data_IF_941260100012
#
_entry.id   IF_941260100012
#
_cell.length_a   1.000
_cell.length_b   1.000
_cell.length_c   1.000
_cell.angle_alpha   90.00
_cell.angle_beta   90.00
_cell.angle_gamma   90.00
#
_symmetry.space_group_name_H-M   'P 1'
#
loop_
_entity.id
_entity.type
_entity.pdbx_description
1 polymer ?
#
# COMPACT_ATOMS: atom_id res chain seq x y z
N UNK A 1 -0.60 -48.25 63.60
CA UNK A 1 -1.16 -46.93 63.98
C UNK A 1 -1.07 -46.09 64.74
N UNK A 2 -0.92 -46.55 66.66
CA UNK A 2 -0.74 -45.93 67.59
C UNK A 2 1.37 -45.33 67.38
N UNK A 3 2.20 -45.70 67.22
CA UNK A 3 3.01 -45.34 66.25
C UNK A 3 2.72 -43.70 65.38
N UNK A 4 1.98 -43.86 64.80
CA UNK A 4 2.17 -42.65 63.61
C UNK A 4 1.52 -41.69 64.70
N UNK A 5 0.33 -41.80 65.11
CA UNK A 5 -0.28 -40.52 66.28
C UNK A 5 0.76 -40.08 67.49
N UNK A 6 2.19 -41.08 67.89
CA UNK A 6 3.19 -40.79 68.60
C UNK A 6 3.77 -39.28 67.77
N UNK A 7 4.41 -40.05 66.80
CA UNK A 7 5.13 -39.38 65.84
C UNK A 7 4.59 -38.33 65.46
N UNK A 8 3.35 -37.78 65.49
CA UNK A 8 2.37 -36.08 64.83
C UNK A 8 2.66 -35.68 66.32
N UNK A 9 2.65 -36.13 67.13
CA UNK A 9 2.32 -35.51 68.81
C UNK A 9 3.75 -34.92 69.37
N UNK A 10 4.60 -35.97 69.26
CA UNK A 10 6.45 -35.46 69.29
C UNK A 10 7.13 -34.37 68.41
N UNK A 11 6.91 -34.49 67.20
CA UNK A 11 7.32 -33.85 66.05
C UNK A 11 6.63 -32.83 65.05
N UNK A 12 5.30 -32.95 65.71
CA UNK A 12 4.49 -32.00 65.03
C UNK A 12 4.84 -30.98 64.45
N UNK A 13 6.36 -30.17 64.85
CA UNK A 13 7.13 -28.98 64.48
C UNK A 13 8.03 -29.16 63.05
N UNK A 14 8.19 -30.23 63.07
CA UNK A 14 9.77 -31.25 61.99
C UNK A 14 8.72 -31.19 60.56
N UNK A 15 7.41 -31.97 60.87
CA UNK A 15 6.26 -32.43 60.02
C UNK A 15 6.28 -30.99 59.34
N UNK A 16 5.61 -30.17 60.37
CA UNK A 16 5.25 -28.71 59.46
C UNK A 16 6.23 -27.62 58.86
N UNK A 17 7.47 -28.13 59.45
CA UNK A 17 8.48 -27.41 58.48
C UNK A 17 8.66 -28.27 57.13
N UNK A 18 8.67 -29.59 57.17
CA UNK A 18 8.79 -30.64 56.09
C UNK A 18 7.38 -29.87 55.04
N UNK A 19 6.12 -29.61 55.65
CA UNK A 19 5.78 -29.47 54.53
C UNK A 19 5.96 -28.11 54.18
N UNK A 20 5.93 -27.01 55.14
CA UNK A 20 6.39 -25.85 54.48
C UNK A 20 7.94 -25.58 52.89
N UNK A 21 8.80 -26.54 53.51
CA UNK A 21 10.00 -26.59 52.08
C UNK A 21 9.27 -27.30 51.26
N UNK A 22 8.72 -28.11 51.24
CA UNK A 22 7.62 -29.29 50.28
C UNK A 22 6.85 -28.60 49.07
N UNK A 23 6.28 -27.75 49.78
CA UNK A 23 5.31 -26.18 49.51
C UNK A 23 5.97 -25.75 48.37
N UNK A 24 7.22 -24.67 49.03
CA UNK A 24 8.02 -23.94 48.72
C UNK A 24 8.69 -24.14 47.10
N UNK A 25 9.61 -25.85 47.40
CA UNK A 25 9.60 -26.30 46.35
C UNK A 25 9.02 -26.49 45.20
N UNK A 26 7.23 -26.81 45.56
CA UNK A 26 6.95 -27.46 44.36
C UNK A 26 6.28 -26.01 43.40
N UNK A 27 5.95 -24.64 44.39
CA UNK A 27 5.71 -23.44 44.27
C UNK A 27 6.82 -23.03 43.12
N UNK A 28 7.80 -23.16 42.98
CA UNK A 28 9.60 -22.63 43.14
C UNK A 28 9.86 -23.49 41.25
N UNK A 29 8.86 -24.63 41.38
CA UNK A 29 9.38 -25.53 40.37
C UNK A 29 8.60 -24.88 39.44
N UNK A 30 6.95 -25.07 39.63
CA UNK A 30 5.81 -24.69 38.80
C UNK A 30 5.98 -22.71 38.20
N UNK A 31 6.86 -22.05 39.22
CA UNK A 31 6.88 -20.63 38.61
C UNK A 31 7.71 -20.45 37.83
N UNK A 32 9.19 -21.29 38.05
CA UNK A 32 10.26 -21.50 36.89
C UNK A 32 9.91 -22.13 36.08
N UNK A 33 8.79 -22.74 35.72
CA UNK A 33 8.19 -23.17 34.27
C UNK A 33 7.30 -22.60 33.56
N UNK A 34 6.57 -21.61 34.50
CA UNK A 34 5.84 -20.45 34.18
C UNK A 34 6.43 -19.45 33.18
N UNK A 35 7.50 -19.01 34.35
CA UNK A 35 8.47 -17.94 33.25
C UNK A 35 9.43 -18.55 32.10
N UNK A 36 9.63 -19.62 31.78
CA UNK A 36 10.08 -20.00 30.78
C UNK A 36 9.09 -20.07 29.68
N UNK A 37 7.89 -20.91 29.98
CA UNK A 37 6.50 -21.15 29.04
C UNK A 37 6.38 -19.59 28.54
N UNK A 38 6.69 -18.34 29.13
CA UNK A 38 5.96 -16.88 29.18
C UNK A 38 7.01 -16.13 28.04
N UNK A 39 8.54 -16.77 28.11
CA UNK A 39 9.63 -15.84 27.78
C UNK A 39 9.62 -16.65 26.05
N UNK A 40 9.25 -17.96 26.08
CA UNK A 40 9.20 -18.55 24.85
C UNK A 40 7.82 -18.02 24.32
N UNK A 41 6.89 -18.21 25.15
CA UNK A 41 5.88 -17.86 24.18
C UNK A 41 5.83 -16.43 23.76
N UNK A 42 6.24 -15.48 24.13
CA UNK A 42 6.89 -14.06 24.35
C UNK A 42 7.57 -13.62 23.22
N UNK A 43 8.98 -14.73 23.22
CA UNK A 43 9.93 -14.33 21.74
C UNK A 43 9.60 -15.45 20.76
N UNK A 44 8.12 -16.44 20.44
CA UNK A 44 7.27 -16.63 18.83
C UNK A 44 6.38 -15.73 18.50
N UNK A 45 5.74 -14.89 20.20
CA UNK A 45 4.93 -13.89 19.31
C UNK A 45 5.73 -12.66 18.44
N UNK A 46 6.78 -12.55 19.10
CA UNK A 46 7.81 -11.32 18.25
C UNK A 46 8.22 -11.48 17.00
N UNK A 47 9.17 -12.76 17.16
CA UNK A 47 9.14 -13.83 15.47
C UNK A 47 8.01 -13.32 14.50
N UNK A 48 6.69 -14.20 15.52
CA UNK A 48 5.74 -13.98 14.22
C UNK A 48 5.19 -12.80 13.89
N UNK A 49 5.59 -11.62 15.22
CA UNK A 49 4.96 -10.20 14.56
C UNK A 49 6.22 -9.87 13.45
N UNK A 50 7.42 -10.20 13.42
CA UNK A 50 8.59 -9.63 12.80
C UNK A 50 8.18 -10.48 11.42
N UNK A 51 8.00 -11.55 11.14
CA UNK A 51 7.64 -11.97 9.97
C UNK A 51 6.20 -11.65 9.05
N UNK A 52 5.32 -11.05 9.83
CA UNK A 52 4.09 -10.68 9.45
C UNK A 52 4.44 -9.44 9.14
N UNK A 53 5.26 -8.75 9.71
CA UNK A 53 5.57 -7.30 9.17
C UNK A 53 6.49 -7.34 8.00
N UNK A 54 7.70 -8.29 7.75
CA UNK A 54 8.21 -8.06 6.64
C UNK A 54 7.35 -9.04 5.82
N UNK A 55 6.22 -9.52 5.99
CA UNK A 55 5.38 -10.14 4.45
C UNK A 55 4.92 -9.09 4.15
N UNK A 56 4.13 -8.04 4.87
CA UNK A 56 3.28 -7.18 5.24
C UNK A 56 3.93 -6.11 4.20
N UNK A 57 5.05 -5.61 4.21
CA UNK A 57 6.38 -4.57 3.58
C UNK A 57 6.53 -5.03 2.09
N UNK A 58 6.59 -6.74 1.81
CA UNK A 58 7.27 -7.23 0.69
C UNK A 58 6.60 -7.40 -0.52
N UNK A 59 4.75 -7.05 0.24
CA UNK A 59 3.38 -7.39 -0.34
C UNK A 59 2.87 -5.68 -0.57
N UNK A 60 3.57 -4.48 -0.09
CA UNK A 60 3.10 -2.94 -0.29
C UNK A 60 4.54 -2.89 -1.32
N UNK A 61 5.68 -3.09 -0.98
CA UNK A 61 6.81 -2.98 -2.24
C UNK A 61 6.02 -3.36 -3.82
N UNK A 62 5.51 -4.77 -3.72
CA UNK A 62 5.20 -5.08 -4.98
C UNK A 62 4.07 -4.40 -5.40
N UNK A 63 2.96 -4.12 -4.80
CA UNK A 63 1.85 -3.37 -4.96
C UNK A 63 2.22 -1.46 -5.62
N UNK A 64 3.13 -0.86 -4.41
CA UNK A 64 3.33 0.11 -5.04
C UNK A 64 4.27 0.23 -6.47
N UNK A 65 4.86 -0.87 -6.31
CA UNK A 65 5.51 -1.03 -7.85
C UNK A 65 4.63 -1.20 -8.83
N UNK A 66 3.60 -2.02 -9.02
CA UNK A 66 2.64 -2.42 -9.56
C UNK A 66 2.02 -1.01 -10.15
N UNK A 67 1.46 -0.03 -9.00
CA UNK A 67 1.02 0.78 -9.38
C UNK A 67 1.53 1.85 -10.27
N UNK A 68 2.95 2.22 -9.93
CA UNK A 68 3.74 2.93 -10.13
C UNK A 68 4.41 2.60 -12.08
N UNK A 69 4.41 1.43 -12.29
CA UNK A 69 4.03 0.85 -13.95
C UNK A 69 3.46 1.10 -14.18
N UNK A 70 1.96 0.86 -14.03
CA UNK A 70 0.85 1.00 -14.40
C UNK A 70 0.78 2.53 -14.76
N UNK A 71 1.04 3.48 -13.78
CA UNK A 71 1.19 5.01 -14.09
C UNK A 71 1.75 5.74 -14.85
N UNK A 72 3.15 5.38 -14.86
CA UNK A 72 4.03 5.21 -15.95
C UNK A 72 3.22 4.80 -17.72
N UNK A 73 2.91 3.62 -17.28
CA UNK A 73 2.27 3.09 -18.47
C UNK A 73 1.00 4.18 -19.51
N UNK A 74 0.26 4.84 -18.45
CA UNK A 74 -0.51 5.55 -18.38
C UNK A 74 -0.02 7.11 -18.87
N UNK A 75 1.22 7.51 -18.43
CA UNK A 75 1.67 8.68 -18.87
C UNK A 75 2.10 8.59 -20.20
N UNK A 76 2.37 7.52 -20.47
CA UNK A 76 2.99 7.19 -22.30
C UNK A 76 1.70 6.99 -23.03
N UNK A 77 0.73 6.81 -22.70
CA UNK A 77 -0.29 6.65 -23.83
C UNK A 77 -0.92 8.48 -23.73
N UNK A 78 -1.26 9.25 -22.83
CA UNK A 78 -1.38 10.10 -22.82
C UNK A 78 -0.67 11.19 -23.37
N UNK A 79 0.77 10.84 -23.86
CA UNK A 79 1.77 11.76 -24.55
C UNK A 79 2.17 11.46 -25.75
N UNK A 80 1.55 10.32 -26.21
CA UNK A 80 1.24 9.56 -27.13
C UNK A 80 -0.33 9.81 -27.99
N UNK A 81 -1.15 10.16 -27.28
CA UNK A 81 -2.43 10.61 -27.78
C UNK A 81 -2.17 12.27 -27.41
N UNK A 82 -1.69 12.94 -26.99
CA UNK A 82 -1.48 13.90 -27.12
C UNK A 82 -0.26 14.55 -28.12
N UNK A 83 0.79 13.73 -28.52
CA UNK A 83 1.43 13.64 -29.77
C UNK A 83 0.58 13.77 -31.07
N UNK A 84 -0.51 12.68 -30.82
CA UNK A 84 -1.24 12.49 -32.30
C UNK A 84 -2.20 13.75 -32.42
N UNK A 85 -3.15 13.94 -31.38
CA UNK A 85 -3.79 15.18 -31.35
C UNK A 85 -2.95 16.54 -31.96
N UNK A 86 -1.94 17.20 -31.93
CA UNK A 86 -1.24 18.01 -32.22
C UNK A 86 -0.98 17.25 -33.50
N UNK A 87 -0.74 16.68 -34.05
CA UNK A 87 -0.08 16.25 -35.59
C UNK A 87 -1.56 16.40 -36.28
N UNK A 88 -2.38 16.00 -36.00
CA UNK A 88 -3.82 15.89 -36.36
C UNK A 88 -4.43 17.51 -36.68
N UNK A 89 -4.20 18.57 -35.42
CA UNK A 89 -4.27 19.78 -35.56
C UNK A 89 -3.63 20.18 -36.46
N UNK A 90 -2.50 19.93 -36.32
CA UNK A 90 -1.28 20.58 -37.83
C UNK A 90 -1.67 20.17 -38.66
N UNK A 91 -2.18 19.05 -39.59
CA UNK A 91 -2.62 18.88 -40.81
C UNK A 91 -3.87 19.37 -40.95
N UNK A 92 -4.81 19.34 -40.06
CA UNK A 92 -6.26 20.21 -40.05
C UNK A 92 -5.51 21.85 -40.59
N UNK A 93 -4.83 22.46 -39.87
CA UNK A 93 -4.86 23.50 -40.26
C UNK A 93 -3.98 23.69 -41.34
N UNK A 94 -3.06 22.93 -42.25
CA UNK A 94 -2.61 23.15 -43.40
C UNK A 94 -3.47 22.32 -44.59
N UNK A 95 -4.24 21.63 -44.01
CA UNK A 95 -5.37 21.50 -45.34
C UNK A 95 -6.22 22.73 -45.33
N UNK A 96 -6.99 23.36 -44.19
CA UNK A 96 -7.82 24.53 -44.48
C UNK A 96 -6.76 25.60 -44.41
N UNK A 97 -5.59 25.84 -44.66
CA UNK A 97 -4.93 27.01 -45.62
C UNK A 97 -5.12 26.75 -47.03
N UNK A 98 -4.50 25.47 -47.64
CA UNK A 98 -4.71 25.24 -48.69
C UNK A 98 -6.25 25.42 -49.53
N UNK A 99 -7.32 24.83 -48.74
CA UNK A 99 -8.67 25.39 -48.98
C UNK A 99 -8.79 26.85 -49.21
N UNK A 100 -8.23 28.05 -48.39
CA UNK A 100 -8.54 29.13 -48.00
C UNK A 100 -8.28 29.66 -49.58
N UNK A 101 -6.88 29.44 -49.62
CA UNK A 101 -5.62 29.85 -51.03
C UNK A 101 -6.49 29.33 -52.14
N UNK A 102 -7.21 28.17 -51.88
CA UNK A 102 -7.57 27.58 -53.42
C UNK A 102 -8.95 28.36 -53.67
N UNK A 103 -9.84 28.37 -52.22
CA UNK A 103 -11.17 29.44 -52.56
C UNK A 103 -10.72 30.72 -53.25
N UNK A 104 -9.66 31.48 -52.73
CA UNK A 104 -9.29 32.64 -53.00
C UNK A 104 -8.83 32.60 -54.41
N UNK A 105 -8.14 31.78 -55.11
CA UNK A 105 -8.06 31.99 -56.72
C UNK A 105 -8.87 31.24 -57.36
N UNK A 106 -10.17 30.39 -56.84
CA UNK A 106 -11.14 30.22 -57.74
C UNK A 106 -12.48 31.10 -57.57
N UNK A 107 -12.91 31.75 -56.64
CA UNK A 107 -13.86 32.30 -56.40
C UNK A 107 -13.29 33.42 -55.16
N UNK A 108 -12.67 34.50 -55.40
CA UNK A 108 -12.82 34.99 -54.64
C UNK A 108 -13.51 36.29 -53.89
N UNK A 109 -14.94 36.03 -54.80
CA UNK A 109 -16.37 36.96 -54.04
C UNK A 109 -16.47 36.09 -52.72
N UNK A 110 -16.88 34.64 -53.34
CA UNK A 110 -16.83 33.52 -52.12
C UNK A 110 -16.03 33.62 -50.94
N UNK A 111 -14.84 34.17 -51.29
CA UNK A 111 -13.63 34.16 -49.68
C UNK A 111 -14.17 35.32 -49.22
N UNK A 112 -14.27 36.34 -50.31
CA UNK A 112 -14.53 37.52 -49.01
C UNK A 112 -16.09 37.87 -48.27
N UNK A 113 -17.22 37.07 -48.85
CA UNK A 113 -18.20 36.80 -47.65
C UNK A 113 -17.63 36.16 -46.51
N UNK A 114 -17.07 34.74 -46.97
CA UNK A 114 -16.74 33.52 -45.85
C UNK A 114 -16.17 34.44 -44.76
N UNK A 115 -14.89 35.71 -45.24
CA UNK A 115 -14.20 36.45 -44.23
C UNK A 115 -15.42 36.95 -42.93
N UNK A 116 -16.17 37.93 -44.44
CA UNK A 116 -17.24 38.79 -43.74
C UNK A 116 -18.31 38.18 -42.23
N UNK A 117 -18.55 36.94 -42.51
CA UNK A 117 -19.52 36.19 -42.30
C UNK A 117 -18.75 35.70 -40.84
N UNK A 118 -17.44 35.58 -40.91
CA UNK A 118 -16.72 34.52 -39.79
C UNK A 118 -15.98 35.50 -38.90
N UNK A 119 -15.49 36.74 -39.66
CA UNK A 119 -14.82 37.56 -38.29
C UNK A 119 -15.81 38.85 -38.43
N UNK A 120 -16.56 39.26 -39.10
CA UNK A 120 -17.48 40.32 -38.72
C UNK A 120 -16.84 41.44 -39.71
N UNK A 121 -15.99 41.54 -40.20
CA UNK A 121 -15.56 42.54 -41.07
C UNK A 121 -16.74 42.68 -42.48
N UNK A 122 -16.64 43.90 -43.06
CA UNK A 122 -17.33 44.60 -43.81
C UNK A 122 -16.07 45.39 -45.21
N UNK A 123 -16.01 44.54 -46.14
CA UNK A 123 -15.56 44.47 -47.47
C UNK A 123 -14.96 46.25 -47.97
N UNK A 124 -14.18 46.74 -47.76
CA UNK A 124 -14.55 48.11 -48.44
C UNK A 124 -13.28 48.16 -49.70
N UNK A 125 -13.60 48.67 -50.82
CA UNK A 125 -13.17 48.58 -52.37
C UNK A 125 -12.19 49.38 -52.64
#
# INVERSE_FOLDING_TARGET
MLRVFQLIQSYWKELLIAILIATVSVLWWRDHQGLVHAYDASTKSYEQRIEGLKSSYEKEVVKKDEALSEYKKRIIILENERQDYIEELENSKADRKVELINLRRGDPDGFILKIETQFGFEHVE
#
